data_IF_725973846747
#
_entry.id   IF_725973846747
#
_cell.length_a   1.000
_cell.length_b   1.000
_cell.length_c   1.000
_cell.angle_alpha   90.00
_cell.angle_beta   90.00
_cell.angle_gamma   90.00
#
_symmetry.space_group_name_H-M   'P 1'
#
loop_
_entity.id
_entity.type
_entity.pdbx_description
1 polymer ?
#
# COMPACT_ATOMS: atom_id res chain seq x y z
N UNK A 1 20.31 -59.39 10.40
CA UNK A 1 19.23 -59.52 10.12
C UNK A 1 18.79 -58.31 11.27
N UNK A 2 18.86 -57.00 10.67
CA UNK A 2 18.09 -56.55 9.74
C UNK A 2 18.38 -55.15 9.12
N UNK A 3 17.48 -54.96 7.95
CA UNK A 3 18.73 -53.80 7.07
C UNK A 3 18.25 -52.51 7.30
N UNK A 4 19.34 -51.57 6.48
CA UNK A 4 19.25 -50.49 6.43
C UNK A 4 17.67 -49.60 5.67
N UNK A 5 17.66 -48.08 6.18
CA UNK A 5 16.75 -47.34 4.92
C UNK A 5 16.69 -46.39 6.46
N UNK A 6 17.21 -44.88 5.57
CA UNK A 6 17.30 -44.14 4.88
C UNK A 6 16.61 -43.48 4.15
N UNK A 7 15.86 -42.12 3.94
CA UNK A 7 15.02 -41.68 3.29
C UNK A 7 15.02 -40.55 4.98
N UNK A 8 15.70 -39.15 4.21
CA UNK A 8 15.35 -37.92 4.56
C UNK A 8 14.12 -37.70 4.06
N UNK A 9 13.04 -37.63 4.34
CA UNK A 9 11.57 -37.01 4.17
C UNK A 9 11.30 -35.81 4.50
N UNK A 10 11.67 -34.43 4.27
CA UNK A 10 10.77 -33.72 3.14
C UNK A 10 10.50 -32.70 3.82
N UNK A 11 11.45 -31.64 4.11
CA UNK A 11 10.67 -29.80 4.53
C UNK A 11 10.38 -29.26 3.30
N UNK A 12 8.92 -29.36 3.23
CA UNK A 12 7.99 -28.70 2.24
C UNK A 12 6.81 -29.20 2.49
N UNK A 13 5.99 -28.37 3.92
CA UNK A 13 4.66 -28.02 4.21
C UNK A 13 4.48 -27.45 5.34
N UNK A 14 4.80 -26.44 4.66
CA UNK A 14 4.23 -24.62 5.32
C UNK A 14 2.97 -24.98 4.77
N UNK A 15 1.32 -25.14 5.23
CA UNK A 15 0.91 -24.80 5.01
C UNK A 15 0.35 -23.56 5.43
N UNK A 16 0.78 -22.79 4.61
CA UNK A 16 0.48 -21.05 5.07
C UNK A 16 -1.17 -21.26 4.46
N UNK A 17 -1.83 -21.86 5.95
CA UNK A 17 -3.24 -21.62 6.12
C UNK A 17 -3.44 -20.14 5.95
N UNK A 18 -3.74 -19.61 4.75
CA UNK A 18 -4.43 -18.15 4.56
C UNK A 18 -5.43 -17.88 5.70
N UNK A 19 -5.54 -18.10 7.05
CA UNK A 19 -6.71 -17.02 7.96
C UNK A 19 -6.56 -15.91 7.56
N UNK A 20 -6.90 -15.18 6.40
CA UNK A 20 -6.82 -13.84 5.92
C UNK A 20 -8.05 -13.15 7.14
N UNK A 21 -7.32 -12.95 8.23
CA UNK A 21 -7.25 -11.61 8.91
C UNK A 21 -8.22 -10.24 8.84
N UNK A 22 -9.18 -10.13 9.46
CA UNK A 22 -9.70 -8.75 8.80
C UNK A 22 -8.99 -7.95 8.56
N UNK A 23 -9.41 -7.28 6.91
CA UNK A 23 -8.48 -6.41 6.48
C UNK A 23 -8.46 -5.00 7.60
N UNK A 24 -7.15 -4.62 7.49
CA UNK A 24 -7.12 -3.34 7.89
C UNK A 24 -5.97 -2.57 7.07
N UNK A 25 -5.88 -1.23 7.30
CA UNK A 25 -4.90 -0.25 6.44
C UNK A 25 -3.74 -0.22 7.32
N UNK A 26 -2.79 0.12 6.65
CA UNK A 26 -1.34 0.74 7.84
C UNK A 26 -1.73 2.16 8.55
N UNK A 27 -0.58 1.49 9.75
CA UNK A 27 -0.77 2.47 10.65
C UNK A 27 -0.01 4.12 10.49
N UNK A 28 0.91 3.92 9.47
CA UNK A 28 2.18 4.58 9.22
C UNK A 28 1.87 5.69 8.64
N UNK A 29 0.35 5.76 7.81
CA UNK A 29 0.36 7.45 7.14
C UNK A 29 -1.67 7.67 7.37
N UNK A 30 -1.02 8.52 8.38
CA UNK A 30 -1.84 9.67 8.91
C UNK A 30 -2.27 10.61 7.68
N UNK A 31 -3.75 10.88 7.62
CA UNK A 31 -3.97 12.15 6.73
C UNK A 31 -3.24 13.39 7.23
N UNK A 32 -2.20 13.49 8.08
CA UNK A 32 -1.87 14.69 8.70
C UNK A 32 -0.54 14.52 7.74
N UNK A 33 0.23 13.12 7.62
CA UNK A 33 1.60 12.89 7.29
C UNK A 33 1.59 12.99 5.75
N UNK A 34 0.06 12.60 4.90
CA UNK A 34 -0.28 13.08 3.41
C UNK A 34 -0.37 14.40 3.49
N UNK A 35 -1.30 15.04 4.20
CA UNK A 35 -0.80 16.54 4.37
C UNK A 35 0.10 17.72 3.98
N UNK A 36 1.50 16.52 4.96
CA UNK A 36 2.53 17.45 5.03
C UNK A 36 3.38 17.41 3.83
N UNK A 37 3.36 15.64 3.58
CA UNK A 37 3.97 15.31 2.16
C UNK A 37 3.76 16.08 0.94
N UNK A 38 2.34 16.06 0.69
CA UNK A 38 1.76 16.54 -0.67
C UNK A 38 2.31 18.01 -0.34
N UNK A 39 2.24 18.71 0.53
CA UNK A 39 2.08 20.04 0.90
C UNK A 39 3.63 20.26 0.61
N UNK A 40 4.74 19.40 0.75
CA UNK A 40 6.32 19.81 0.49
C UNK A 40 6.69 19.70 -0.68
N UNK A 41 6.06 18.36 -1.75
CA UNK A 41 6.22 18.15 -2.72
C UNK A 41 5.40 19.52 -3.82
N UNK A 42 4.55 19.87 -3.78
CA UNK A 42 4.08 21.24 -4.16
C UNK A 42 4.82 22.65 -4.02
N UNK A 43 5.34 22.28 -2.26
CA UNK A 43 6.27 23.84 -1.99
C UNK A 43 7.84 23.33 -2.86
N UNK A 44 8.33 22.76 -3.44
CA UNK A 44 9.57 22.53 -4.23
C UNK A 44 9.18 22.67 -5.61
N UNK A 45 7.73 22.43 -5.83
CA UNK A 45 7.81 23.00 -7.50
C UNK A 45 7.36 24.47 -7.75
N UNK A 46 6.99 25.03 -6.86
CA UNK A 46 6.42 26.64 -6.36
C UNK A 46 4.56 26.57 -7.15
N UNK A 47 3.84 25.09 -6.91
CA UNK A 47 2.62 25.17 -7.54
C UNK A 47 1.81 25.33 -6.74
N UNK A 48 1.94 25.90 -5.30
CA UNK A 48 1.07 26.46 -4.44
C UNK A 48 0.45 27.75 -5.38
N UNK A 49 0.71 28.05 -6.32
CA UNK A 49 -0.13 29.10 -7.03
C UNK A 49 -1.94 28.55 -8.05
N UNK A 50 -1.16 27.15 -8.45
CA UNK A 50 -2.30 26.38 -8.72
C UNK A 50 -3.44 25.74 -8.10
N UNK A 51 -2.69 25.55 -6.82
CA UNK A 51 -4.07 24.80 -5.76
C UNK A 51 -4.90 25.68 -5.27
N UNK A 52 -5.50 26.49 -5.79
CA UNK A 52 -6.76 26.79 -5.53
C UNK A 52 -7.97 25.75 -5.27
N UNK A 53 -8.55 26.37 -4.66
CA UNK A 53 -9.53 25.15 -4.26
C UNK A 53 -10.19 24.52 -5.33
N UNK A 54 -11.19 25.45 -6.42
CA UNK A 54 -11.51 24.82 -7.24
C UNK A 54 -10.79 24.11 -8.35
N UNK A 55 -9.60 24.27 -8.34
CA UNK A 55 -8.50 23.60 -9.01
C UNK A 55 -8.22 22.36 -8.45
N UNK A 56 -8.24 22.00 -7.31
CA UNK A 56 -7.89 21.02 -6.65
C UNK A 56 -9.12 20.15 -7.06
N UNK A 57 -10.41 20.64 -6.90
CA UNK A 57 -11.72 19.84 -6.86
C UNK A 57 -11.71 19.49 -8.30
N UNK A 58 -11.34 20.64 -9.40
CA UNK A 58 -11.36 19.72 -11.26
C UNK A 58 -10.53 18.36 -10.91
N UNK A 59 -9.32 18.60 -10.43
CA UNK A 59 -8.18 17.25 -10.69
C UNK A 59 -9.02 16.30 -9.50
N UNK A 60 -9.02 16.71 -8.76
CA UNK A 60 -9.96 15.29 -7.96
C UNK A 60 -11.25 14.78 -9.05
N UNK A 61 -11.75 15.45 -9.48
CA UNK A 61 -13.15 14.96 -10.69
C UNK A 61 -12.46 14.13 -11.87
N UNK A 62 -11.19 14.49 -12.06
CA UNK A 62 -10.11 13.87 -13.40
C UNK A 62 -9.48 12.74 -12.68
N UNK A 63 -9.55 12.62 -10.91
CA UNK A 63 -8.77 11.17 -11.16
C UNK A 63 -10.19 10.32 -10.75
N UNK A 64 -11.08 10.62 -10.18
CA UNK A 64 -12.43 10.07 -10.09
C UNK A 64 -12.83 9.59 -12.35
N UNK A 65 -12.65 10.16 -12.67
CA UNK A 65 -13.21 10.32 -14.45
C UNK A 65 -11.93 8.93 -14.91
N UNK A 66 -10.98 8.66 -14.39
CA UNK A 66 -9.72 7.88 -14.81
C UNK A 66 -10.18 6.40 -14.03
N UNK A 67 -11.12 6.38 -12.66
CA UNK A 67 -11.16 5.43 -12.01
C UNK A 67 -12.38 4.39 -12.43
N UNK A 68 -13.29 5.51 -13.11
CA UNK A 68 -14.38 4.55 -14.19
C UNK A 68 -14.46 3.82 -15.06
#
# INVERSE_FOLDING_TARGET
MSQAGGGACGDAGQEDSAAAGPFSFSPESTLEDIRRLHAEFAAERDWAQFHQPRNLLLALVGEVGELA
#
